data_IF_347343203217
#
_entry.id   IF_347343203217
#
_cell.length_a   1.000
_cell.length_b   1.000
_cell.length_c   1.000
_cell.angle_alpha   90.00
_cell.angle_beta   90.00
_cell.angle_gamma   90.00
#
_symmetry.space_group_name_H-M   'P 1'
#
loop_
_entity.id
_entity.type
_entity.pdbx_description
1 polymer ?
#
# COMPACT_ATOMS: atom_id res chain seq x y z
N UNK A 1 33.28 27.39 66.39
CA UNK A 1 32.80 28.68 65.26
C UNK A 1 33.56 28.12 64.43
N UNK A 2 33.47 27.17 63.92
CA UNK A 2 32.94 27.52 61.81
C UNK A 2 34.39 27.42 61.31
N UNK A 3 34.50 26.13 60.30
CA UNK A 3 33.96 25.60 59.11
C UNK A 3 34.40 24.76 58.19
N UNK A 4 34.03 23.52 58.16
CA UNK A 4 33.78 22.77 56.86
C UNK A 4 35.02 22.87 55.86
N UNK A 5 35.70 20.81 55.70
CA UNK A 5 34.94 20.50 54.70
C UNK A 5 34.90 20.82 53.20
N UNK A 6 35.63 20.73 52.40
CA UNK A 6 35.72 20.65 50.91
C UNK A 6 37.12 19.92 50.74
N UNK A 7 37.34 18.47 50.38
CA UNK A 7 36.95 18.17 48.53
C UNK A 7 36.52 16.26 48.93
N UNK A 8 35.05 16.65 49.27
CA UNK A 8 34.78 15.41 48.50
C UNK A 8 34.77 14.97 47.31
N UNK A 9 35.12 13.57 46.85
CA UNK A 9 35.17 13.35 45.49
C UNK A 9 35.14 13.64 44.28
N UNK A 10 36.49 13.14 43.93
CA UNK A 10 36.93 13.62 42.39
C UNK A 10 36.86 12.11 42.44
N UNK A 11 36.50 12.20 40.73
CA UNK A 11 36.09 11.11 39.64
C UNK A 11 34.78 10.14 39.63
N UNK A 12 33.56 10.84 39.24
CA UNK A 12 33.15 11.25 38.45
C UNK A 12 32.94 9.07 37.57
N UNK A 13 31.41 9.02 38.14
CA UNK A 13 30.70 8.45 37.30
C UNK A 13 31.15 7.61 36.19
N UNK A 14 31.59 6.41 36.09
CA UNK A 14 31.70 5.46 34.99
C UNK A 14 29.76 5.34 34.22
N UNK A 15 29.56 6.36 34.16
CA UNK A 15 28.21 6.31 33.28
C UNK A 15 28.54 4.95 32.29
N UNK A 16 28.25 3.78 32.45
CA UNK A 16 28.39 2.16 31.40
C UNK A 16 27.04 3.29 30.49
N UNK A 17 28.08 3.45 29.30
CA UNK A 17 26.53 3.55 27.73
C UNK A 17 26.82 1.91 27.64
N UNK A 18 25.81 1.63 27.87
CA UNK A 18 25.14 0.41 27.60
C UNK A 18 25.03 1.25 26.48
N UNK A 19 25.33 0.52 25.24
CA UNK A 19 25.29 0.66 23.70
C UNK A 19 23.85 0.22 23.65
N UNK A 20 22.38 0.70 23.33
CA UNK A 20 21.36 -0.14 23.28
C UNK A 20 21.09 -0.55 21.66
N UNK A 21 21.87 -1.97 21.22
CA UNK A 21 21.30 -2.22 20.20
C UNK A 21 19.80 -2.30 20.01
N UNK A 22 19.72 -1.78 19.49
CA UNK A 22 17.80 -1.40 18.99
C UNK A 22 18.13 -2.83 18.22
N UNK A 23 16.71 -3.98 19.00
CA UNK A 23 16.49 -4.87 17.38
C UNK A 23 16.26 -3.80 16.44
N UNK A 24 16.99 -4.01 15.12
CA UNK A 24 16.72 -4.01 13.89
C UNK A 24 15.22 -4.85 13.71
N UNK A 25 13.82 -3.99 14.52
CA UNK A 25 12.50 -4.40 13.75
C UNK A 25 12.67 -3.80 13.01
N UNK A 26 12.12 -5.08 12.02
CA UNK A 26 11.78 -5.69 10.77
C UNK A 26 11.35 -3.97 10.05
N UNK A 27 12.11 -3.13 9.35
CA UNK A 27 11.40 -1.97 8.93
C UNK A 27 10.70 -2.08 7.74
N UNK A 28 10.58 -3.38 7.16
CA UNK A 28 10.20 -3.70 5.80
C UNK A 28 8.47 -3.55 6.02
N UNK A 29 8.35 -4.38 7.32
CA UNK A 29 6.39 -3.80 7.56
C UNK A 29 6.40 -2.47 7.95
N UNK A 30 6.82 -1.51 8.14
CA UNK A 30 6.23 -0.07 7.86
C UNK A 30 6.11 1.03 6.80
N UNK A 31 6.80 -0.23 5.37
CA UNK A 31 6.15 0.86 4.11
C UNK A 31 5.33 -0.06 3.16
N UNK A 32 4.63 -0.25 3.49
CA UNK A 32 3.53 -1.29 2.49
C UNK A 32 2.95 -0.53 1.33
N UNK A 33 3.11 -0.95 0.51
CA UNK A 33 2.38 0.24 -0.65
C UNK A 33 1.11 0.48 -0.33
N UNK A 34 0.17 1.49 -1.31
CA UNK A 34 -1.19 1.69 -1.30
C UNK A 34 -1.03 1.41 -2.62
N UNK A 35 -2.60 0.54 -2.79
CA UNK A 35 -3.18 0.64 -3.99
C UNK A 35 -4.83 1.71 -4.54
N UNK A 36 -4.48 1.85 -5.48
CA UNK A 36 -4.96 2.81 -5.92
C UNK A 36 -5.76 2.47 -7.11
N UNK A 37 -6.95 2.51 -7.34
CA UNK A 37 -7.80 1.46 -8.67
C UNK A 37 -8.76 3.12 -9.08
N UNK A 38 -8.79 3.83 -9.88
CA UNK A 38 -9.21 5.21 -10.48
C UNK A 38 -10.19 4.32 -11.62
N UNK A 39 -11.22 4.72 -11.67
CA UNK A 39 -12.42 4.42 -12.64
C UNK A 39 -12.26 5.86 -13.91
N UNK A 40 -11.38 5.44 -14.96
CA UNK A 40 -11.48 6.50 -15.64
C UNK A 40 -12.34 6.09 -16.69
N UNK A 41 -13.65 5.30 -16.69
CA UNK A 41 -14.87 4.81 -17.45
C UNK A 41 -15.26 6.38 -17.83
N UNK A 42 -15.87 6.28 -19.19
CA UNK A 42 -16.51 7.86 -19.71
C UNK A 42 -17.40 8.30 -18.87
N UNK A 43 -17.86 9.51 -18.83
CA UNK A 43 -18.70 10.41 -17.97
C UNK A 43 -19.53 9.24 -17.91
N UNK A 44 -20.78 9.20 -17.16
CA UNK A 44 -22.35 8.61 -16.88
C UNK A 44 -22.41 7.69 -17.24
N UNK A 45 -20.83 6.94 -17.45
CA UNK A 45 -21.12 5.17 -17.34
C UNK A 45 -21.53 4.24 -15.96
N UNK A 46 -22.56 3.33 -15.78
CA UNK A 46 -22.62 2.76 -14.89
C UNK A 46 -21.57 2.68 -13.59
N UNK A 47 -21.21 2.66 -12.64
CA UNK A 47 -20.32 2.31 -11.34
C UNK A 47 -19.84 1.10 -11.33
N UNK A 48 -18.41 1.68 -11.20
CA UNK A 48 -18.13 0.41 -11.32
C UNK A 48 -17.73 -0.60 -9.95
N UNK A 49 -17.94 -1.51 -10.05
CA UNK A 49 -18.19 -2.61 -9.05
C UNK A 49 -16.53 -3.44 -8.75
N UNK A 50 -15.62 -2.80 -7.64
CA UNK A 50 -14.62 -4.27 -7.54
C UNK A 50 -14.56 -4.75 -6.41
N UNK A 51 -13.94 -5.71 -6.10
CA UNK A 51 -13.47 -6.42 -4.77
C UNK A 51 -12.57 -6.84 -5.01
N UNK A 52 -11.36 -6.51 -3.51
CA UNK A 52 -9.98 -7.32 -3.51
C UNK A 52 -9.96 -8.54 -2.36
N UNK A 53 -8.92 -8.93 -2.25
CA UNK A 53 -8.80 -10.03 -1.10
C UNK A 53 -7.30 -10.76 -1.22
N UNK A 54 -6.69 -11.11 -0.01
CA UNK A 54 -5.88 -11.40 -0.03
C UNK A 54 -5.41 -12.84 0.98
N UNK A 55 -5.37 -13.57 1.11
CA UNK A 55 -5.55 -14.95 1.50
C UNK A 55 -6.65 -14.70 2.42
N UNK A 56 -6.23 -14.46 4.18
CA UNK A 56 -7.34 -14.25 5.01
C UNK A 56 -8.07 -13.01 5.33
N UNK A 57 -7.87 -11.77 4.60
CA UNK A 57 -8.36 -10.84 4.18
C UNK A 57 -9.13 -10.52 2.91
N UNK A 58 -10.38 -9.83 3.17
CA UNK A 58 -11.47 -9.45 2.32
C UNK A 58 -11.71 -8.03 2.65
N UNK A 59 -11.58 -7.30 1.38
CA UNK A 59 -11.42 -5.78 1.57
C UNK A 59 -12.81 -5.31 1.46
N UNK A 60 -13.23 -6.62 0.97
CA UNK A 60 -15.14 -6.05 0.17
C UNK A 60 -15.10 -5.96 -1.02
N UNK A 61 -16.55 -5.70 -1.35
CA UNK A 61 -17.04 -5.00 -2.63
C UNK A 61 -17.37 -3.59 -2.53
N UNK A 62 -16.81 -2.66 -3.28
CA UNK A 62 -17.01 -1.26 -4.02
C UNK A 62 -17.36 -0.48 -4.89
N UNK A 63 -18.90 -0.08 -5.48
CA UNK A 63 -19.48 0.77 -6.14
C UNK A 63 -18.59 2.38 -6.15
N UNK A 64 -18.38 2.11 -7.42
CA UNK A 64 -17.69 3.76 -7.39
C UNK A 64 -17.89 4.44 -8.89
N UNK A 65 -18.27 5.68 -9.33
CA UNK A 65 -18.76 6.21 -10.07
C UNK A 65 -17.58 6.59 -10.91
N UNK A 66 -17.49 6.80 -12.33
CA UNK A 66 -16.81 7.47 -13.32
C UNK A 66 -15.96 8.93 -12.45
N UNK A 67 -14.49 9.05 -12.45
CA UNK A 67 -13.58 10.10 -11.71
C UNK A 67 -13.81 9.65 -10.39
N UNK A 68 -14.19 8.45 -9.60
CA UNK A 68 -13.61 8.48 -8.32
C UNK A 68 -12.87 7.00 -8.26
N UNK A 69 -11.99 7.13 -7.01
CA UNK A 69 -11.09 6.09 -6.56
C UNK A 69 -11.61 5.20 -5.58
N UNK A 70 -10.75 4.03 -5.88
CA UNK A 70 -11.34 3.31 -4.30
C UNK A 70 -8.93 3.02 -4.28
N UNK A 71 -9.47 3.66 -2.82
CA UNK A 71 -7.84 2.95 -2.64
C UNK A 71 -7.66 1.62 -1.60
N UNK A 72 -6.60 1.30 -1.11
CA UNK A 72 -6.41 0.24 0.47
C UNK A 72 -5.01 0.76 0.43
N UNK A 73 -4.61 -0.03 1.86
CA UNK A 73 -3.27 -0.33 2.12
C UNK A 73 -3.19 -1.53 2.35
N UNK A 74 -2.19 -2.18 1.68
CA UNK A 74 -1.06 -2.89 1.62
C UNK A 74 -1.33 -3.59 2.90
N UNK A 75 -1.26 -4.26 3.60
CA UNK A 75 -1.79 -5.19 5.09
C UNK A 75 -0.76 -6.35 5.27
N UNK A 76 -0.44 -7.06 4.01
CA UNK A 76 0.76 -8.01 4.57
C UNK A 76 1.16 -8.33 3.18
N UNK A 77 2.59 -8.40 3.13
CA UNK A 77 3.41 -9.12 2.03
C UNK A 77 2.88 -9.80 0.53
N UNK A 78 1.81 -9.84 0.17
CA UNK A 78 1.14 -10.95 -0.39
C UNK A 78 0.25 -10.49 -1.05
N UNK A 79 -0.06 -11.57 -2.34
CA UNK A 79 -1.07 -10.91 -3.61
C UNK A 79 -2.21 -10.52 -3.39
N UNK A 80 -2.41 -9.59 -3.89
CA UNK A 80 -4.30 -9.23 -3.61
C UNK A 80 -4.71 -9.22 -4.78
N UNK A 81 -5.58 -9.88 -4.96
CA UNK A 81 -6.25 -10.36 -5.72
C UNK A 81 -7.54 -9.65 -6.24
N UNK A 82 -7.76 -8.90 -7.08
CA UNK A 82 -8.80 -7.87 -7.30
C UNK A 82 -9.92 -8.54 -8.72
N UNK A 83 -11.23 -8.34 -8.80
CA UNK A 83 -12.13 -8.50 -9.75
C UNK A 83 -13.09 -7.31 -9.83
N UNK A 84 -13.03 -6.98 -11.40
CA UNK A 84 -13.81 -6.12 -11.24
C UNK A 84 -14.98 -6.22 -12.27
N UNK A 85 -16.25 -5.71 -12.24
CA UNK A 85 -17.38 -5.81 -12.98
C UNK A 85 -17.72 -4.82 -13.28
N UNK A 86 -17.97 -4.04 -14.39
CA UNK A 86 -18.94 -2.70 -15.60
C UNK A 86 -19.78 -3.73 -16.25
N UNK A 87 -20.72 -3.51 -15.78
CA UNK A 87 -22.13 -3.79 -16.67
C UNK A 87 -22.26 -5.20 -16.89
N UNK A 88 -21.73 -5.90 -18.17
CA UNK A 88 -21.16 -7.37 -18.66
C UNK A 88 -19.95 -7.84 -18.63
N UNK A 89 -18.96 -6.33 -18.64
CA UNK A 89 -17.91 -6.87 -18.46
C UNK A 89 -17.13 -7.27 -16.93
N UNK A 90 -16.11 -8.49 -16.84
CA UNK A 90 -15.69 -8.98 -16.22
C UNK A 90 -14.18 -9.23 -16.17
N UNK A 91 -13.19 -8.98 -15.08
CA UNK A 91 -11.74 -9.21 -15.38
C UNK A 91 -11.27 -9.19 -14.17
N UNK A 92 -10.13 -10.06 -13.79
CA UNK A 92 -9.99 -10.30 -12.27
C UNK A 92 -8.15 -9.79 -12.91
N UNK A 93 -7.58 -9.34 -11.53
CA UNK A 93 -6.46 -8.69 -11.88
C UNK A 93 -5.14 -9.11 -10.26
N UNK A 94 -4.35 -9.25 -10.56
CA UNK A 94 -3.40 -9.04 -9.64
C UNK A 94 -3.24 -7.58 -8.98
N UNK A 95 -3.72 -6.76 -8.34
CA UNK A 95 -4.42 -5.16 -7.85
C UNK A 95 -2.86 -5.00 -6.92
N UNK A 96 -2.11 -6.01 -6.36
CA UNK A 96 -1.07 -5.54 -5.41
C UNK A 96 -0.09 -7.26 -5.67
N UNK A 97 1.17 -7.70 -6.36
CA UNK A 97 1.51 -8.69 -6.36
C UNK A 97 3.22 -8.70 -5.92
N UNK A 98 3.90 -9.10 -5.26
CA UNK A 98 5.55 -9.50 -5.30
C UNK A 98 6.31 -10.75 -6.41
N UNK A 99 7.53 -9.80 -6.92
CA UNK A 99 8.35 -9.03 -6.38
C UNK A 99 7.98 -7.49 -6.98
N UNK A 100 7.03 -7.51 -7.99
CA UNK A 100 6.29 -6.97 -9.13
C UNK A 100 6.21 -5.16 -8.06
N UNK A 101 5.27 -5.31 -7.33
CA UNK A 101 5.33 -3.98 -6.90
C UNK A 101 6.12 -3.76 -5.57
N UNK A 102 7.06 -4.15 -5.47
CA UNK A 102 7.52 -4.56 -3.71
C UNK A 102 8.54 -3.02 -3.53
N UNK A 103 9.22 -2.47 -4.54
CA UNK A 103 10.20 -1.16 -3.95
C UNK A 103 8.86 0.20 -4.72
N UNK A 104 7.99 0.41 -4.46
CA UNK A 104 7.06 0.89 -4.95
C UNK A 104 6.15 1.74 -4.01
N UNK A 105 5.67 2.42 -3.75
CA UNK A 105 5.13 3.24 -2.50
C UNK A 105 3.61 3.45 -2.48
N UNK A 106 3.06 3.54 -4.44
CA UNK A 106 1.46 3.24 -4.92
C UNK A 106 1.74 2.20 -5.74
N UNK A 107 0.48 1.29 -5.93
CA UNK A 107 -0.01 1.45 -7.28
C UNK A 107 -0.51 1.44 -7.81
N UNK A 108 -0.75 1.60 -8.88
CA UNK A 108 -2.36 2.79 -9.40
C UNK A 108 -2.73 2.01 -10.79
N UNK A 109 -4.19 1.94 -10.56
CA UNK A 109 -4.71 1.02 -11.68
C UNK A 109 -5.58 2.15 -12.40
N UNK A 110 -5.44 2.05 -13.62
CA UNK A 110 -6.39 2.82 -14.49
C UNK A 110 -7.45 2.28 -15.18
N UNK A 111 -8.62 1.86 -14.75
CA UNK A 111 -9.40 1.41 -15.62
C UNK A 111 -10.41 2.33 -16.55
N UNK A 112 -10.58 1.60 -17.93
CA UNK A 112 -10.59 2.26 -19.46
C UNK A 112 -11.72 1.11 -20.05
N UNK A 113 -12.20 2.10 -20.67
CA UNK A 113 -13.07 1.18 -21.51
C UNK A 113 -12.47 -0.20 -22.68
N UNK A 114 -11.29 -0.02 -22.48
CA UNK A 114 -10.39 -1.16 -23.21
C UNK A 114 -9.93 -2.07 -22.11
N UNK A 115 -9.36 -1.54 -21.35
CA UNK A 115 -9.06 -2.64 -20.39
C UNK A 115 -8.69 -1.62 -18.63
N UNK A 116 -7.20 -2.55 -18.53
CA UNK A 116 -6.82 -2.13 -17.07
C UNK A 116 -5.21 -1.58 -17.09
N UNK A 117 -4.83 -0.60 -16.93
CA UNK A 117 -3.89 -0.02 -17.04
C UNK A 117 -2.97 0.10 -15.50
N UNK A 118 -1.56 -0.28 -15.21
CA UNK A 118 -0.94 -0.51 -14.48
C UNK A 118 0.24 0.97 -14.40
N UNK A 119 0.29 1.44 -12.95
CA UNK A 119 1.52 2.93 -13.51
C UNK A 119 1.87 2.43 -11.96
N UNK A 120 3.08 2.84 -12.28
CA UNK A 120 3.95 3.39 -10.60
C UNK A 120 4.01 4.55 -10.01
N UNK A 121 4.37 5.26 -11.18
CA UNK A 121 4.22 6.87 -11.58
C UNK A 121 3.14 8.09 -11.27
N UNK A 122 2.30 6.90 -11.73
CA UNK A 122 0.65 7.49 -12.58
C UNK A 122 0.41 8.74 -13.95
N UNK A 123 2.29 8.34 -14.59
CA UNK A 123 2.33 9.01 -15.69
C UNK A 123 2.35 8.02 -16.95
N UNK A 124 3.40 6.82 -16.46
CA UNK A 124 3.77 5.87 -17.00
C UNK A 124 2.55 4.69 -17.61
N UNK A 125 1.94 4.48 -18.23
CA UNK A 125 1.01 3.41 -18.09
C UNK A 125 1.02 2.14 -18.82
N UNK A 126 0.64 1.10 -18.38
CA UNK A 126 0.73 0.18 -19.42
C UNK A 126 -0.37 -0.62 -19.25
N UNK A 127 -1.06 -1.48 -20.62
CA UNK A 127 -2.03 -1.94 -20.20
C UNK A 127 -1.66 -3.43 -20.06
N UNK A 128 -2.47 -3.67 -19.00
CA UNK A 128 -2.38 -5.72 -18.60
C UNK A 128 -3.17 -6.27 -19.32
N UNK A 129 -4.39 -5.91 -18.63
CA UNK A 129 -5.70 -6.83 -19.29
C UNK A 129 -6.54 -6.31 -20.14
N UNK A 130 -7.25 -6.66 -21.33
CA UNK A 130 -8.43 -6.15 -21.30
C UNK A 130 -9.71 -6.15 -20.60
N UNK A 131 -10.65 -6.25 -21.04
CA UNK A 131 -11.65 -6.56 -20.66
C UNK A 131 -11.86 -7.52 -21.02
N UNK A 132 -12.64 -8.95 -20.03
CA UNK A 132 -13.54 -9.96 -20.83
C UNK A 132 -14.95 -9.97 -21.14
N UNK A 133 -15.63 -10.81 -21.64
CA UNK A 133 -17.29 -11.04 -21.45
C UNK A 133 -17.18 -11.92 -20.48
N UNK A 134 -17.84 -12.24 -19.83
CA UNK A 134 -18.82 -12.87 -18.67
C UNK A 134 -20.13 -13.99 -19.89
#
# INVERSE_FOLDING_TARGET
>A
MATWIQHFLLFSSLALCVLSARPVEDQAEQNLPTVQIINSLPPNSPPLNVSCSSKNIELGARSFSAGQVYEFKVQQKDTYSCAAQWQRYIESWNGFELPRDENHGTVYWLVKKDGFYRSWDKASWVLENPWGTG
#
